data_IF_089553260817
#
_entry.id   IF_089553260817
#
_cell.length_a   1.000
_cell.length_b   1.000
_cell.length_c   1.000
_cell.angle_alpha   90.00
_cell.angle_beta   90.00
_cell.angle_gamma   90.00
#
_symmetry.space_group_name_H-M   'P 1'
#
loop_
_entity.id
_entity.type
_entity.pdbx_description
1 polymer ?
#
# COMPACT_ATOMS: atom_id res chain seq x y z
N UNK A 1 6.70 -16.70 23.03
CA UNK A 1 6.75 -16.97 25.14
C UNK A 1 5.84 -17.35 25.31
N UNK A 2 5.72 -18.37 25.95
CA UNK A 2 3.92 -18.83 26.30
C UNK A 2 4.10 -18.68 27.46
N UNK A 3 3.69 -17.55 28.29
CA UNK A 3 3.23 -17.44 29.82
C UNK A 3 2.71 -18.82 30.30
N UNK A 4 3.09 -18.83 31.53
CA UNK A 4 2.81 -19.83 32.54
C UNK A 4 1.33 -19.49 32.99
N UNK A 5 0.43 -20.56 33.19
CA UNK A 5 -1.25 -20.05 33.87
C UNK A 5 -1.24 -19.33 34.94
N UNK A 6 -0.38 -19.57 36.11
CA UNK A 6 -0.23 -18.46 37.31
C UNK A 6 0.29 -17.26 36.88
N UNK A 7 0.94 -17.37 35.89
CA UNK A 7 1.32 -15.64 35.77
C UNK A 7 -0.07 -15.20 34.53
N UNK A 8 -0.85 -15.70 34.03
CA UNK A 8 -2.18 -15.07 33.27
C UNK A 8 -3.09 -14.74 34.53
N UNK A 9 -3.04 -15.68 35.94
CA UNK A 9 -4.11 -15.41 36.62
C UNK A 9 -3.24 -13.95 36.98
N UNK A 10 -1.94 -13.82 37.92
CA UNK A 10 -1.68 -12.84 38.01
C UNK A 10 -1.98 -11.55 37.40
N UNK A 11 -2.02 -12.02 36.38
CA UNK A 11 -2.42 -10.63 35.62
C UNK A 11 -3.78 -10.00 35.48
N UNK A 12 -4.67 -10.61 35.80
CA UNK A 12 -6.09 -10.59 36.38
C UNK A 12 -6.87 -11.32 35.23
N UNK A 13 -6.66 -11.87 34.38
CA UNK A 13 -7.42 -12.81 33.59
C UNK A 13 -8.03 -13.97 34.31
N UNK A 14 -9.01 -14.32 34.26
CA UNK A 14 -9.57 -15.70 34.69
C UNK A 14 -10.57 -16.65 33.64
N UNK A 15 -9.90 -18.21 33.82
CA UNK A 15 -10.01 -18.67 32.64
C UNK A 15 -12.10 -19.20 32.54
N UNK A 16 -12.07 -18.95 31.22
CA UNK A 16 -13.08 -19.46 30.81
C UNK A 16 -14.09 -20.37 30.55
N UNK A 17 -14.83 -21.13 30.80
CA UNK A 17 -15.70 -22.58 30.48
C UNK A 17 -15.70 -22.83 29.35
N UNK A 18 -15.35 -23.68 28.39
CA UNK A 18 -15.48 -24.39 26.95
C UNK A 18 -17.33 -23.93 26.78
N UNK A 19 -18.13 -24.31 27.90
CA UNK A 19 -19.40 -24.08 28.01
C UNK A 19 -20.01 -22.99 27.26
N UNK A 20 -19.12 -21.66 27.10
CA UNK A 20 -19.67 -20.43 27.60
C UNK A 20 -18.75 -19.67 26.29
N UNK A 21 -19.76 -18.95 25.44
CA UNK A 21 -19.54 -19.08 23.58
C UNK A 21 -19.36 -17.94 22.89
N UNK A 22 -18.29 -17.14 23.00
CA UNK A 22 -18.21 -15.42 22.35
C UNK A 22 -18.06 -15.44 20.96
N UNK A 23 -19.36 -14.80 20.17
CA UNK A 23 -18.64 -14.86 18.94
C UNK A 23 -18.10 -13.64 18.58
N UNK A 24 -16.93 -13.52 18.17
CA UNK A 24 -16.46 -12.33 17.75
C UNK A 24 -16.56 -12.21 16.21
N UNK A 25 -16.21 -10.64 15.69
CA UNK A 25 -15.74 -10.16 14.39
C UNK A 25 -14.60 -9.30 14.37
N UNK A 26 -13.40 -10.04 14.06
CA UNK A 26 -12.41 -9.11 13.84
C UNK A 26 -11.65 -8.07 12.94
N UNK A 27 -11.27 -7.36 13.19
CA UNK A 27 -10.62 -6.83 12.22
C UNK A 27 -9.00 -5.85 12.59
N UNK A 28 -8.64 -4.85 11.47
CA UNK A 28 -7.52 -4.33 11.85
C UNK A 28 -7.60 -2.77 11.38
N UNK A 29 -7.39 -1.86 11.83
CA UNK A 29 -7.18 -0.50 11.44
C UNK A 29 -5.43 -0.36 11.14
N UNK A 30 -5.23 -0.26 10.20
CA UNK A 30 -3.62 0.47 9.82
C UNK A 30 -4.05 2.40 9.63
N UNK A 31 -3.00 2.45 10.37
CA UNK A 31 -3.03 4.64 10.58
C UNK A 31 -1.47 4.50 9.66
N UNK A 32 -1.80 5.41 8.62
CA UNK A 32 -0.75 6.02 7.89
C UNK A 32 -0.85 6.96 7.43
N UNK A 33 0.23 8.06 8.37
CA UNK A 33 0.06 9.82 8.13
C UNK A 33 0.37 9.69 6.68
N UNK A 34 -0.19 10.99 5.63
CA UNK A 34 -0.38 11.63 4.27
C UNK A 34 0.65 12.46 4.56
N UNK A 35 1.51 12.27 3.28
CA UNK A 35 2.39 13.59 3.42
C UNK A 35 2.43 13.85 2.26
N UNK A 36 2.77 15.24 1.80
CA UNK A 36 2.44 16.04 0.78
C UNK A 36 1.08 16.01 0.23
N UNK A 37 -0.19 15.56 0.92
CA UNK A 37 -1.41 16.35 0.51
C UNK A 37 -2.39 16.65 1.76
N UNK A 38 -3.07 17.66 1.81
CA UNK A 38 -3.64 18.18 2.83
C UNK A 38 -5.25 18.51 2.62
N UNK A 39 -5.96 18.57 3.45
CA UNK A 39 -7.63 19.06 3.05
C UNK A 39 -6.84 20.23 2.91
N UNK A 40 -8.17 20.98 1.84
CA UNK A 40 -8.19 22.56 1.95
C UNK A 40 -8.42 23.36 3.27
N UNK A 41 -7.73 24.54 3.33
CA UNK A 41 -7.85 25.48 4.73
C UNK A 41 -9.59 25.31 4.63
N UNK A 42 -9.95 26.02 3.79
CA UNK A 42 -11.29 26.29 3.48
C UNK A 42 -12.63 25.33 2.83
N UNK A 43 -11.92 23.81 3.38
CA UNK A 43 -12.83 23.10 3.13
C UNK A 43 -13.77 22.74 3.91
N UNK A 44 -15.04 23.03 3.94
CA UNK A 44 -16.18 22.23 5.24
C UNK A 44 -16.42 20.95 5.74
N UNK A 45 -15.46 20.15 4.92
CA UNK A 45 -14.94 18.86 5.84
C UNK A 45 -13.96 18.76 5.58
N UNK A 46 -13.26 17.78 6.37
CA UNK A 46 -11.73 17.22 6.77
C UNK A 46 -11.87 15.68 6.71
N UNK A 47 -12.75 15.16 6.07
CA UNK A 47 -12.77 13.65 6.13
C UNK A 47 -13.52 12.99 4.90
N UNK A 48 -12.81 12.47 4.03
CA UNK A 48 -13.16 11.62 2.92
C UNK A 48 -14.36 10.61 3.34
N UNK A 49 -15.35 10.04 2.08
CA UNK A 49 -15.99 8.94 2.22
C UNK A 49 -15.42 7.75 2.30
N UNK A 50 -15.91 6.79 2.79
CA UNK A 50 -15.47 5.14 2.69
C UNK A 50 -15.92 4.94 1.67
N UNK A 51 -14.40 4.45 1.68
CA UNK A 51 -14.43 3.51 -0.18
C UNK A 51 -13.88 1.83 -0.02
N UNK A 52 -14.26 1.33 -0.76
CA UNK A 52 -14.51 -0.03 -0.23
C UNK A 52 -13.08 -0.49 -0.96
N UNK A 53 -11.93 -1.11 -0.86
CA UNK A 53 -10.88 -2.07 -1.72
C UNK A 53 -11.69 -3.38 -1.50
N UNK A 54 -11.86 -4.48 -2.60
CA UNK A 54 -11.34 -5.76 -2.53
C UNK A 54 -13.02 -5.53 -1.51
N UNK A 55 -13.21 -7.68 -1.17
CA UNK A 55 -14.11 -7.80 -0.09
C UNK A 55 -14.09 -7.37 1.42
N UNK A 56 -12.91 -7.30 1.92
CA UNK A 56 -12.80 -7.29 3.59
C UNK A 56 -12.26 -6.22 3.63
N UNK A 57 -11.63 -4.70 2.67
CA UNK A 57 -10.99 -3.93 3.20
C UNK A 57 -11.64 -2.22 3.22
N UNK A 58 -11.78 -1.57 3.85
CA UNK A 58 -12.56 -0.49 3.59
C UNK A 58 -11.23 1.00 3.90
N UNK A 59 -11.67 1.83 3.68
CA UNK A 59 -10.12 3.04 3.48
C UNK A 59 -10.88 4.08 4.04
N UNK A 60 -10.57 5.40 4.71
CA UNK A 60 -11.10 6.34 4.45
C UNK A 60 -9.76 7.95 5.30
N UNK A 61 -9.62 9.03 4.63
CA UNK A 61 -9.04 9.69 4.97
C UNK A 61 -9.43 11.13 6.03
N UNK A 62 -8.40 11.39 7.26
CA UNK A 62 -9.36 11.93 7.89
C UNK A 62 -8.04 12.98 8.51
N UNK A 63 -8.48 14.12 8.36
CA UNK A 63 -7.81 14.73 9.65
C UNK A 63 -7.76 14.62 11.36
N UNK A 64 -8.88 13.81 11.46
CA UNK A 64 -9.00 13.22 12.98
C UNK A 64 -8.66 11.74 12.55
N UNK A 65 -7.95 11.20 13.34
CA UNK A 65 -7.77 9.42 13.67
C UNK A 65 -9.29 9.05 14.23
N UNK A 66 -9.46 9.68 15.52
CA UNK A 66 -10.77 9.23 15.95
C UNK A 66 -11.91 9.49 15.17
N UNK A 67 -12.11 10.46 14.20
CA UNK A 67 -13.38 10.46 13.85
C UNK A 67 -13.56 9.49 12.29
N UNK A 68 -12.25 9.13 11.82
CA UNK A 68 -11.97 8.59 10.61
C UNK A 68 -12.40 7.10 10.98
N UNK A 69 -11.65 6.72 12.02
CA UNK A 69 -12.30 5.23 12.55
C UNK A 69 -12.97 5.20 13.18
N UNK A 70 -13.93 6.08 13.75
CA UNK A 70 -15.39 6.20 14.23
C UNK A 70 -16.65 5.87 13.39
N UNK A 71 -16.39 6.23 11.68
CA UNK A 71 -16.43 5.95 10.32
C UNK A 71 -16.78 4.35 10.37
N UNK A 72 -14.94 3.78 10.29
CA UNK A 72 -14.90 2.51 9.91
C UNK A 72 -15.12 1.86 10.82
N UNK A 73 -15.38 1.66 12.24
CA UNK A 73 -14.90 0.44 13.09
C UNK A 73 -16.64 1.05 14.39
N UNK A 74 -16.77 2.31 14.45
CA UNK A 74 -17.98 2.48 15.15
C UNK A 74 -17.34 3.14 16.83
N UNK A 75 -15.78 3.10 17.08
CA UNK A 75 -14.97 3.11 17.76
C UNK A 75 -14.10 4.84 17.79
N UNK A 76 -13.38 4.91 18.91
CA UNK A 76 -12.39 5.63 18.79
C UNK A 76 -11.14 5.18 18.79
N UNK A 77 -10.01 5.43 17.88
CA UNK A 77 -8.69 4.90 17.85
C UNK A 77 -7.91 5.06 19.00
N UNK A 78 -8.12 6.63 19.81
CA UNK A 78 -7.14 6.81 20.91
C UNK A 78 -8.43 7.40 21.83
N UNK A 79 -8.64 6.82 23.16
CA UNK A 79 -9.82 6.99 24.07
C UNK A 79 -9.55 8.52 24.67
N UNK A 80 -8.25 9.07 25.05
CA UNK A 80 -8.33 10.18 25.98
C UNK A 80 -8.23 11.45 24.91
N UNK A 81 -7.13 11.80 24.63
CA UNK A 81 -6.32 13.14 23.29
C UNK A 81 -5.52 12.79 22.44
N UNK A 82 -6.18 13.03 21.34
CA UNK A 82 -5.69 12.84 20.47
C UNK A 82 -4.88 13.49 19.61
N UNK A 83 -5.06 14.97 20.58
CA UNK A 83 -3.79 15.85 19.82
C UNK A 83 -2.45 15.56 20.61
N UNK A 84 -2.31 15.18 21.77
CA UNK A 84 -1.23 14.57 22.41
C UNK A 84 -0.75 13.24 21.96
N UNK A 85 -2.09 12.48 21.36
CA UNK A 85 -1.36 11.26 20.63
C UNK A 85 -0.84 11.98 19.46
N UNK A 86 -1.06 12.60 18.49
CA UNK A 86 -0.39 12.98 17.57
C UNK A 86 0.85 13.73 17.73
N UNK A 87 1.25 14.29 18.70
CA UNK A 87 2.30 15.29 19.00
C UNK A 87 3.37 14.06 19.85
N UNK A 88 3.15 13.18 20.43
CA UNK A 88 3.83 12.14 21.19
C UNK A 88 4.84 10.79 19.86
N UNK A 89 3.76 11.37 18.91
CA UNK A 89 4.09 9.88 17.55
C UNK A 89 5.06 11.33 16.86
N UNK A 90 5.41 12.23 16.73
CA UNK A 90 5.84 13.06 15.93
C UNK A 90 5.09 13.07 14.28
N UNK A 91 3.66 12.75 13.93
CA UNK A 91 2.80 12.42 13.32
C UNK A 91 2.11 13.84 12.69
N UNK A 92 1.89 13.12 11.96
CA UNK A 92 0.45 15.18 11.43
C UNK A 92 -0.78 14.50 10.13
N UNK A 93 -1.68 15.00 10.45
CA UNK A 93 -2.82 14.92 9.22
C UNK A 93 -2.44 15.13 8.07
N UNK A 94 -2.82 14.97 6.63
CA UNK A 94 -4.38 13.71 7.16
C UNK A 94 -3.98 12.47 7.12
N UNK A 95 -4.92 11.91 7.93
CA UNK A 95 -4.47 10.19 8.20
C UNK A 95 -5.21 9.17 6.88
N UNK A 96 -4.64 8.32 6.49
CA UNK A 96 -5.22 7.10 5.94
C UNK A 96 -4.98 6.25 6.72
N UNK A 97 -6.14 5.60 7.20
CA UNK A 97 -7.20 4.64 8.03
C UNK A 97 -7.72 3.23 7.01
N UNK A 98 -6.65 2.33 7.24
CA UNK A 98 -6.60 1.35 6.17
C UNK A 98 -7.60 0.11 7.26
N UNK A 99 -8.67 -0.25 7.23
CA UNK A 99 -9.30 -1.45 8.05
C UNK A 99 -9.90 -2.33 6.92
N UNK A 100 -9.50 -3.34 7.47
CA UNK A 100 -9.99 -4.91 7.41
C UNK A 100 -10.49 -5.50 8.07
N UNK A 101 -11.21 -5.99 7.93
CA UNK A 101 -12.33 -6.98 9.17
C UNK A 101 -12.79 -8.12 8.01
N UNK A 102 -13.12 -9.26 9.23
CA UNK A 102 -13.70 -10.45 9.04
C UNK A 102 -15.28 -10.42 8.53
N UNK A 103 -15.91 -10.64 7.83
CA UNK A 103 -17.56 -10.92 7.39
C UNK A 103 -17.38 -11.84 7.80
N UNK A 104 -17.16 -13.31 8.70
CA UNK A 104 -17.54 -14.24 9.19
C UNK A 104 -17.33 -14.32 10.70
N UNK A 105 -18.35 -14.71 11.59
CA UNK A 105 -17.92 -14.93 13.06
C UNK A 105 -17.19 -16.09 13.57
N UNK A 106 -16.28 -15.52 14.19
CA UNK A 106 -15.75 -16.55 15.00
C UNK A 106 -15.86 -16.94 16.39
N UNK A 107 -16.28 -17.95 16.35
CA UNK A 107 -17.08 -18.70 17.78
C UNK A 107 -15.72 -18.96 18.73
N UNK A 108 -15.16 -17.85 19.98
CA UNK A 108 -14.14 -18.85 21.23
C UNK A 108 -14.83 -19.75 21.72
N UNK A 109 -14.10 -20.80 22.32
CA UNK A 109 -14.53 -21.34 23.43
C UNK A 109 -13.28 -21.61 24.23
N UNK A 110 -13.97 -21.41 25.45
CA UNK A 110 -12.86 -21.36 26.21
C UNK A 110 -11.52 -20.20 26.40
N UNK A 111 -10.91 -20.20 27.42
CA UNK A 111 -9.40 -19.63 27.40
C UNK A 111 -9.59 -18.55 28.57
N UNK A 112 -8.35 -17.39 28.05
CA UNK A 112 -8.37 -16.47 29.22
C UNK A 112 -9.11 -14.95 28.78
N UNK A 113 -9.66 -14.29 29.79
CA UNK A 113 -10.53 -13.28 29.19
C UNK A 113 -10.48 -12.14 30.91
N UNK A 114 -10.38 -11.36 30.56
CA UNK A 114 -10.65 -9.99 31.43
C UNK A 114 -10.95 -8.68 31.17
N UNK A 115 -12.43 -8.62 32.20
CA UNK A 115 -13.60 -7.31 31.78
C UNK A 115 -12.21 -6.31 32.43
N UNK A 116 -12.47 -5.06 31.27
CA UNK A 116 -12.15 -3.90 31.34
C UNK A 116 -12.77 -2.79 31.24
N UNK A 117 -13.42 -1.88 31.88
CA UNK A 117 -14.17 -0.73 31.29
C UNK A 117 -15.14 -0.78 30.58
N UNK A 118 -15.93 -2.12 30.53
CA UNK A 118 -16.95 -2.23 29.77
C UNK A 118 -16.24 -2.75 28.52
N UNK A 119 -15.44 -3.24 28.16
CA UNK A 119 -14.72 -3.68 27.24
C UNK A 119 -13.90 -5.72 27.81
N UNK A 120 -13.80 -6.37 26.76
CA UNK A 120 -13.30 -7.94 27.42
C UNK A 120 -11.67 -8.29 26.58
N UNK A 121 -11.12 -7.71 27.53
CA UNK A 121 -9.47 -8.25 27.03
C UNK A 121 -9.34 -9.90 26.81
N UNK A 122 -8.90 -10.32 25.62
CA UNK A 122 -8.30 -11.85 25.88
C UNK A 122 -6.73 -11.95 25.87
N UNK A 123 -6.57 -13.26 26.19
CA UNK A 123 -4.96 -13.48 25.90
C UNK A 123 -4.79 -14.54 25.19
N UNK A 124 -4.30 -13.86 23.71
CA UNK A 124 -3.90 -15.02 22.72
C UNK A 124 -5.49 -16.17 22.12
N UNK A 125 -6.44 -15.61 22.43
CA UNK A 125 -7.39 -16.62 21.86
C UNK A 125 -8.42 -16.55 20.66
N UNK A 126 -6.91 -16.03 19.79
CA UNK A 126 -7.61 -16.12 18.38
C UNK A 126 -6.28 -16.08 17.37
N UNK A 127 -5.29 -17.36 17.65
CA UNK A 127 -4.06 -16.95 16.66
C UNK A 127 -4.37 -17.39 15.17
N UNK A 128 -5.43 -18.36 14.59
CA UNK A 128 -6.03 -18.27 13.65
C UNK A 128 -6.91 -16.94 12.74
N UNK A 129 -6.86 -16.17 13.55
CA UNK A 129 -7.77 -15.18 13.41
C UNK A 129 -6.80 -14.33 12.80
N UNK A 130 -6.08 -13.81 13.41
CA UNK A 130 -4.78 -13.33 13.52
C UNK A 130 -3.71 -13.18 12.09
N UNK A 131 -4.04 -15.31 11.84
CA UNK A 131 -3.12 -15.48 10.87
C UNK A 131 -3.72 -14.71 8.95
N UNK A 132 -5.33 -15.11 9.10
CA UNK A 132 -6.22 -14.21 7.98
C UNK A 132 -6.36 -13.30 7.55
N UNK A 133 -6.47 -12.40 9.16
CA UNK A 133 -5.85 -11.04 9.12
C UNK A 133 -4.42 -10.46 8.20
N UNK A 134 -3.33 -11.48 8.80
CA UNK A 134 -1.62 -10.96 8.52
C UNK A 134 -1.90 -11.71 6.81
N UNK A 135 -2.53 -12.36 6.41
CA UNK A 135 -2.24 -12.30 5.35
C UNK A 135 -3.52 -11.56 4.11
N UNK A 136 -4.41 -11.17 4.87
CA UNK A 136 -4.80 -9.94 4.07
C UNK A 136 -4.57 -8.82 4.02
N UNK A 137 -3.75 -8.63 4.72
CA UNK A 137 -2.90 -7.66 4.89
C UNK A 137 -1.30 -7.77 4.16
N UNK A 138 -1.30 -9.09 4.11
CA UNK A 138 0.00 -8.70 3.26
C UNK A 138 -0.51 -9.30 1.78
N UNK A 139 -1.18 -9.65 1.33
CA UNK A 139 -1.91 -10.04 -0.11
C UNK A 139 -2.01 -8.47 -0.39
N UNK A 140 -3.25 -7.62 0.47
CA UNK A 140 -3.98 -6.35 -0.36
C UNK A 140 -3.34 -5.33 0.53
N UNK A 141 -2.29 -4.88 1.43
CA UNK A 141 -2.22 -3.76 2.01
C UNK A 141 -1.03 -3.19 1.02
N UNK A 142 -0.33 -4.05 0.35
CA UNK A 142 0.83 -3.49 -1.00
C UNK A 142 -0.22 -2.68 -2.01
N UNK A 143 -0.85 -3.32 -2.74
CA UNK A 143 -1.65 -2.95 -3.90
C UNK A 143 -2.79 -1.54 -3.37
N UNK A 144 -2.88 -1.54 -2.49
CA UNK A 144 -4.27 -0.18 -1.72
C UNK A 144 -2.71 0.37 -1.58
N UNK A 145 -2.29 0.60 -0.68
CA UNK A 145 -1.25 1.84 -0.45
C UNK A 145 -0.15 2.19 -2.02
N UNK A 146 -0.34 1.20 -2.88
CA UNK A 146 0.44 1.22 -4.56
C UNK A 146 -0.53 2.60 -4.79
N UNK A 147 -1.64 2.34 -5.18
CA UNK A 147 -2.61 2.54 -5.75
C UNK A 147 -3.35 3.92 -5.04
N UNK A 148 -3.13 4.14 -3.88
CA UNK A 148 -3.19 5.50 -3.22
C UNK A 148 -2.07 6.52 -3.47
N UNK A 149 -1.03 6.06 -3.36
CA UNK A 149 0.16 6.99 -3.47
C UNK A 149 0.00 7.45 -5.00
N UNK A 150 -0.58 5.98 -5.91
CA UNK A 150 -0.38 6.27 -7.74
C UNK A 150 -1.53 7.72 -7.35
N UNK A 151 -2.48 7.94 -7.36
CA UNK A 151 -4.07 8.98 -7.25
C UNK A 151 -3.50 10.16 -6.54
N UNK A 152 -2.91 10.24 -5.06
CA UNK A 152 -2.40 11.06 -4.55
C UNK A 152 -1.64 11.94 -4.51
N UNK A 153 -0.48 10.89 -5.64
CA UNK A 153 0.68 12.02 -5.97
C UNK A 153 0.78 12.83 -7.25
N UNK A 154 1.42 13.87 -7.22
CA UNK A 154 1.50 14.82 -8.46
C UNK A 154 2.92 14.13 -9.21
N UNK A 155 3.56 14.75 -10.24
CA UNK A 155 4.92 14.14 -10.40
C UNK A 155 5.98 15.29 -9.70
N UNK A 156 4.83 16.31 -9.55
CA UNK A 156 6.31 17.09 -8.90
C UNK A 156 5.50 17.60 -7.58
N UNK A 157 4.78 16.10 -7.01
CA UNK A 157 4.43 16.37 -5.36
C UNK A 157 4.25 15.21 -5.34
N UNK A 158 5.52 14.41 -5.00
CA UNK A 158 4.79 12.93 -4.72
C UNK A 158 4.16 12.80 -2.89
N UNK A 159 3.41 11.96 -2.82
CA UNK A 159 2.91 11.39 -1.58
C UNK A 159 3.33 10.49 -1.34
N UNK A 160 3.57 10.30 0.54
CA UNK A 160 4.64 9.58 0.55
C UNK A 160 3.20 8.93 1.84
N UNK A 161 2.91 7.39 2.23
CA UNK A 161 2.08 7.14 3.41
C UNK A 161 2.64 6.51 4.44
N UNK A 162 3.23 7.39 5.54
CA UNK A 162 3.70 6.62 6.28
C UNK A 162 3.07 6.30 7.54
N UNK A 163 3.49 4.52 7.64
CA UNK A 163 3.09 3.71 8.77
C UNK A 163 2.84 4.64 10.31
N UNK A 164 2.07 4.62 11.06
CA UNK A 164 1.94 5.26 11.86
C UNK A 164 1.70 4.31 13.23
N UNK A 165 0.35 3.29 12.71
CA UNK A 165 0.61 2.54 14.30
C UNK A 165 -0.75 1.47 13.49
N UNK A 166 -1.08 0.81 14.48
CA UNK A 166 -2.16 -0.54 14.40
C UNK A 166 -2.98 -0.84 15.17
N UNK A 167 -4.22 -0.76 15.38
CA UNK A 167 -5.18 -1.84 16.21
C UNK A 167 -6.26 -2.82 15.65
N UNK A 168 -5.74 -4.08 16.51
CA UNK A 168 -6.64 -4.92 16.30
C UNK A 168 -7.66 -4.96 17.25
N UNK A 169 -9.07 -4.82 16.68
CA UNK A 169 -10.14 -4.77 17.56
C UNK A 169 -11.37 -6.08 17.01
N UNK A 170 -11.85 -6.33 18.14
CA UNK A 170 -12.82 -7.57 17.50
C UNK A 170 -14.01 -6.85 18.25
N UNK A 171 -15.24 -6.94 17.80
CA UNK A 171 -16.51 -6.91 17.89
C UNK A 171 -17.13 -8.56 18.31
N UNK A 172 -17.92 -8.33 19.56
CA UNK A 172 -18.38 -9.54 20.16
C UNK A 172 -20.48 -8.95 19.33
N UNK A 173 -20.81 -10.42 19.39
CA UNK A 173 -22.09 -10.11 18.63
C UNK A 173 -23.38 -9.22 19.61
N UNK A 174 -23.17 -9.21 20.95
CA UNK A 174 -23.73 -7.92 21.87
C UNK A 174 -22.70 -6.91 21.46
N UNK A 175 -21.84 -6.56 21.06
CA UNK A 175 -21.51 -5.36 20.17
C UNK A 175 -20.35 -4.69 21.51
N UNK A 176 -19.67 -5.59 22.48
CA UNK A 176 -18.57 -5.37 23.11
C UNK A 176 -16.82 -5.29 22.12
N UNK A 177 -16.56 -4.40 22.58
CA UNK A 177 -14.49 -4.45 22.21
C UNK A 177 -13.82 -4.99 22.22
N UNK A 178 -13.11 -5.93 21.76
CA UNK A 178 -11.88 -6.68 21.88
C UNK A 178 -10.85 -6.11 21.44
N UNK A 179 -9.33 -5.18 22.45
CA UNK A 179 -8.34 -4.53 21.39
C UNK A 179 -6.80 -5.23 21.68
N UNK A 180 -6.11 -5.42 20.64
CA UNK A 180 -4.75 -6.01 20.56
C UNK A 180 -3.98 -4.64 19.87
N UNK A 181 -3.01 -4.04 20.21
CA UNK A 181 -2.23 -3.28 19.70
C UNK A 181 -0.83 -3.22 19.33
N UNK A 182 -0.26 -2.51 18.53
CA UNK A 182 1.49 -2.70 18.30
C UNK A 182 1.71 -1.43 17.19
N UNK A 183 2.58 -0.82 18.17
CA UNK A 183 3.38 0.72 17.69
C UNK A 183 4.59 0.59 16.91
N UNK A 184 4.61 1.62 16.16
CA UNK A 184 5.71 1.97 15.24
C UNK A 184 5.91 3.29 15.45
N UNK A 185 6.98 3.56 14.74
CA UNK A 185 7.13 5.47 14.64
C UNK A 185 8.17 5.53 13.80
N UNK A 186 8.05 6.22 12.89
CA UNK A 186 9.03 7.42 12.10
C UNK A 186 8.71 9.47 11.70
N UNK A 187 9.68 9.99 11.75
CA UNK A 187 9.13 11.35 11.38
C UNK A 187 10.16 11.90 10.46
N UNK A 188 9.93 12.10 9.32
CA UNK A 188 10.14 13.04 7.94
C UNK A 188 9.83 14.41 7.90
N UNK A 189 9.99 15.45 7.16
CA UNK A 189 9.81 16.75 6.59
C UNK A 189 9.61 16.80 5.10
N UNK A 190 8.24 17.18 4.79
CA UNK A 190 7.77 17.14 3.95
C UNK A 190 6.89 18.80 2.86
N UNK A 191 6.19 18.83 2.13
CA UNK A 191 5.54 20.03 1.59
C UNK A 191 4.43 19.47 1.28
N UNK A 192 3.17 20.12 1.44
CA UNK A 192 2.02 19.29 1.15
C UNK A 192 0.97 20.45 0.42
N UNK A 193 0.03 19.68 -0.87
CA UNK A 193 -0.64 20.69 -1.46
C UNK A 193 -2.33 20.78 -0.78
N UNK A 194 -3.15 21.65 -0.42
CA UNK A 194 -4.25 21.35 0.01
C UNK A 194 -4.99 20.33 -1.50
N UNK A 195 -5.85 20.14 -0.99
CA UNK A 195 -7.04 19.00 -1.50
C UNK A 195 -8.11 19.40 -1.33
N UNK A 196 -9.34 19.48 -1.92
CA UNK A 196 -10.43 19.28 -1.68
C UNK A 196 -11.03 17.94 -1.44
N UNK A 197 -11.92 17.78 -0.25
CA UNK A 197 -13.13 16.50 0.04
C UNK A 197 -13.11 15.63 -1.12
N UNK A 198 -13.77 16.62 -1.80
CA UNK A 198 -13.91 15.83 -3.83
C UNK A 198 -13.10 15.22 -3.96
N UNK A 199 -12.12 16.26 -4.39
CA UNK A 199 -10.74 15.32 -4.95
C UNK A 199 -9.99 14.79 -4.29
N UNK A 200 -10.18 13.93 -2.80
CA UNK A 200 -9.66 13.24 -2.21
C UNK A 200 -10.51 12.10 -2.56
N UNK A 201 -11.79 12.03 -2.67
CA UNK A 201 -12.47 11.19 -3.06
C UNK A 201 -12.67 10.53 -3.90
N UNK A 202 -12.40 11.38 -5.15
CA UNK A 202 -12.00 11.25 -6.67
C UNK A 202 -10.82 10.02 -6.63
N UNK A 203 -9.77 10.33 -6.27
CA UNK A 203 -8.80 9.92 -5.29
C UNK A 203 -8.58 8.61 -4.86
N UNK A 204 -9.47 9.00 -3.95
CA UNK A 204 -10.01 7.50 -3.48
C UNK A 204 -10.72 6.41 -4.16
N UNK A 205 -11.85 7.03 -5.39
CA UNK A 205 -12.36 6.16 -6.20
C UNK A 205 -11.90 5.39 -7.54
N UNK A 206 -10.65 6.59 -7.92
CA UNK A 206 -9.86 6.15 -8.95
C UNK A 206 -8.71 5.20 -8.52
N UNK A 207 -8.68 4.89 -6.97
CA UNK A 207 -7.58 4.32 -6.72
C UNK A 207 -8.08 3.04 -6.49
N UNK A 208 -9.35 2.57 -6.59
CA UNK A 208 -10.22 1.40 -6.72
C UNK A 208 -9.65 0.08 -7.77
N UNK A 209 -10.32 1.37 -8.94
CA UNK A 209 -9.59 0.66 -10.25
C UNK A 209 -8.59 -0.15 -10.26
N UNK A 210 -7.64 1.04 -10.22
CA UNK A 210 -6.47 0.90 -10.59
C UNK A 210 -5.59 -0.47 -9.17
N UNK A 211 -6.43 -0.68 -8.25
CA UNK A 211 -6.08 -1.53 -7.24
C UNK A 211 -6.22 -3.30 -7.83
N UNK A 212 -7.38 -2.87 -8.55
CA UNK A 212 -7.41 -4.60 -9.10
C UNK A 212 -6.88 -5.27 -10.24
N UNK A 213 -6.14 -4.02 -10.86
CA UNK A 213 -5.27 -4.39 -11.88
C UNK A 213 -3.29 -4.77 -11.30
N UNK A 214 -3.58 -4.31 -10.03
CA UNK A 214 -2.25 -3.95 -9.65
C UNK A 214 -1.73 -5.48 -9.26
N UNK A 215 -0.88 -6.55 -9.65
CA UNK A 215 -0.16 -7.88 -9.06
C UNK A 215 0.54 -7.46 -7.83
N UNK A 216 0.25 -8.08 -6.52
CA UNK A 216 0.89 -8.55 -5.29
C UNK A 216 2.15 -8.06 -5.52
N UNK A 217 3.37 -8.90 -6.31
CA UNK A 217 5.12 -9.41 -6.68
C UNK A 217 5.26 -8.04 -6.70
N UNK A 218 4.31 -7.27 -8.00
CA UNK A 218 5.62 -6.01 -8.43
C UNK A 218 4.80 -5.09 -7.42
N UNK A 219 3.44 -4.55 -6.72
CA UNK A 219 3.28 -3.35 -5.65
C UNK A 219 4.13 -4.17 -4.21
N UNK A 220 4.43 -4.67 -3.78
CA UNK A 220 5.38 -5.48 -2.82
C UNK A 220 6.72 -4.66 -2.43
N UNK A 221 7.25 -4.19 -3.79
CA UNK A 221 8.42 -3.80 -4.09
C UNK A 221 8.16 -2.20 -4.05
N UNK A 222 7.43 -1.85 -4.62
CA UNK A 222 7.00 -0.71 -4.64
C UNK A 222 6.83 0.13 -3.02
N UNK A 223 5.52 -0.77 -2.48
CA UNK A 223 5.71 -0.68 -0.94
C UNK A 223 6.79 -0.46 0.14
N UNK A 224 7.85 -2.09 -0.36
CA UNK A 224 8.97 -1.93 0.33
C UNK A 224 9.65 -0.70 -0.02
N UNK A 225 9.45 -0.23 -0.83
CA UNK A 225 10.81 1.03 -0.91
C UNK A 225 10.27 2.41 -0.50
N UNK A 226 9.01 2.35 -0.55
CA UNK A 226 7.75 3.52 0.54
C UNK A 226 8.70 3.56 2.05
N UNK A 227 8.92 2.57 2.73
CA UNK A 227 8.98 2.28 4.02
C UNK A 227 10.34 1.57 4.17
N UNK A 228 11.22 1.60 3.66
CA UNK A 228 12.47 1.47 3.61
C UNK A 228 13.45 2.63 3.77
N UNK A 229 14.55 3.11 5.06
CA UNK A 229 15.15 4.20 5.15
C UNK A 229 16.90 3.64 4.53
N UNK A 230 17.01 2.81 4.48
CA UNK A 230 17.91 2.68 3.61
C UNK A 230 18.28 2.83 1.98
N UNK A 231 19.04 3.54 1.68
CA UNK A 231 18.59 4.41 0.34
C UNK A 231 19.21 3.48 -0.95
N UNK A 232 20.36 1.98 0.08
CA UNK A 232 20.51 0.78 -1.14
C UNK A 232 19.12 0.00 -1.16
N UNK A 233 18.76 -0.41 -0.38
CA UNK A 233 17.58 -1.04 -0.39
C UNK A 233 15.68 -0.27 -1.11
N UNK A 234 16.21 0.95 -0.58
CA UNK A 234 14.80 1.74 -1.36
C UNK A 234 15.42 1.64 -3.27
N UNK A 235 16.33 2.25 -3.35
CA UNK A 235 16.56 2.07 -4.72
C UNK A 235 16.10 0.76 -5.48
N UNK A 236 16.97 -0.67 -4.83
CA UNK A 236 16.59 -1.80 -5.54
C UNK A 236 15.05 -1.90 -5.59
N UNK A 237 14.79 -1.97 -4.33
CA UNK A 237 13.20 -2.21 -4.88
C UNK A 237 12.39 -1.05 -5.86
N UNK A 238 12.35 0.19 -5.58
CA UNK A 238 12.08 0.48 -6.91
C UNK A 238 12.39 0.02 -8.41
N UNK A 239 13.43 -0.32 -8.89
CA UNK A 239 13.76 -0.86 -9.55
C UNK A 239 13.78 -2.27 -9.85
N UNK A 240 13.26 -3.41 -8.88
CA UNK A 240 12.42 -4.16 -8.81
C UNK A 240 11.23 -4.11 -9.48
N UNK A 241 10.53 -3.08 -8.53
CA UNK A 241 9.49 -2.97 -9.05
C UNK A 241 8.98 -2.21 -10.48
N UNK A 242 9.64 -1.89 -10.46
CA UNK A 242 9.85 -1.18 -12.33
C UNK A 242 10.38 -2.09 -13.32
N UNK A 243 11.57 -3.44 -12.99
CA UNK A 243 11.70 -4.64 -13.86
C UNK A 243 10.50 -5.52 -14.22
N UNK A 244 9.55 -5.77 -12.93
CA UNK A 244 8.65 -6.53 -12.46
C UNK A 244 7.31 -5.95 -13.76
N UNK A 245 7.33 -5.20 -13.60
CA UNK A 245 6.06 -4.29 -14.74
C UNK A 245 6.55 -4.28 -15.62
N UNK A 246 7.69 -4.06 -16.13
CA UNK A 246 8.02 -3.84 -17.63
C UNK A 246 7.95 -5.53 -17.74
N UNK A 247 8.47 -6.33 -17.50
CA UNK A 247 8.27 -7.66 -17.49
C UNK A 247 6.63 -8.51 -17.82
N UNK A 248 5.73 -8.05 -16.84
CA UNK A 248 4.94 -8.26 -16.94
C UNK A 248 3.69 -7.31 -18.24
N UNK A 249 3.61 -5.92 -18.30
CA UNK A 249 3.27 -5.98 -19.25
C UNK A 249 3.64 -6.16 -20.67
N UNK A 250 5.08 -6.21 -21.07
CA UNK A 250 5.38 -6.82 -22.40
C UNK A 250 5.10 -8.22 -22.48
N UNK A 251 5.02 -9.54 -21.30
CA UNK A 251 4.32 -10.38 -21.86
C UNK A 251 2.86 -10.42 -22.14
N UNK A 252 2.49 -9.01 -21.88
CA UNK A 252 0.88 -9.28 -22.09
C UNK A 252 0.60 -8.81 -23.83
N UNK A 253 1.77 -7.79 -24.09
CA UNK A 253 1.64 -7.48 -25.48
C UNK A 253 1.67 -8.43 -26.88
N UNK A 254 0.76 -8.44 -28.03
CA UNK A 254 0.68 -9.13 -28.76
C UNK A 254 1.34 -8.10 -30.12
N UNK A 255 2.01 -8.91 -30.76
CA UNK A 255 2.55 -7.93 -32.18
C UNK A 255 1.66 -7.37 -32.60
N UNK A 256 0.65 -8.57 -33.21
CA UNK A 256 -0.57 -8.32 -34.18
C UNK A 256 -1.34 -6.86 -34.05
N UNK A 257 -2.07 -7.27 -32.89
CA UNK A 257 -2.74 -6.20 -31.91
C UNK A 257 -2.32 -5.00 -31.50
N UNK A 258 -1.15 -4.92 -30.94
CA UNK A 258 -0.40 -3.61 -29.96
C UNK A 258 0.52 -2.58 -30.83
N UNK A 259 1.91 -3.67 -31.45
CA UNK A 259 2.76 -3.46 -31.70
C UNK A 259 2.69 -3.03 -33.40
N UNK A 260 2.15 -3.94 -34.50
CA UNK A 260 1.75 -3.82 -35.67
C UNK A 260 1.14 -2.38 -36.24
N UNK A 261 0.38 -1.75 -35.42
CA UNK A 261 -0.37 -0.57 -35.64
C UNK A 261 0.37 0.48 -35.94
N UNK A 262 1.69 0.82 -35.20
CA UNK A 262 2.25 1.68 -34.46
C UNK A 262 2.96 2.23 -36.00
N UNK A 263 3.13 0.84 -36.80
CA UNK A 263 4.69 0.83 -37.93
C UNK A 263 3.83 1.56 -39.17
N UNK A 264 4.59 2.65 -39.48
CA UNK A 264 4.07 3.04 -40.89
C UNK A 264 4.98 2.96 -41.96
N UNK A 265 4.37 1.25 -42.55
CA UNK A 265 5.53 0.94 -43.42
C UNK A 265 4.99 1.29 -44.46
N UNK A 266 5.62 1.63 -45.84
CA UNK A 266 5.23 1.59 -47.05
C UNK A 266 4.72 0.62 -47.32
N UNK A 267 3.38 0.78 -48.33
CA UNK A 267 2.42 -0.28 -48.84
C UNK A 267 3.52 -1.46 -49.85
N UNK A 268 4.26 -0.42 -50.40
CA UNK A 268 5.29 -1.56 -51.71
C UNK A 268 6.24 -2.19 -50.86
N UNK A 269 6.45 -2.20 -49.13
CA UNK A 269 7.52 -2.92 -48.46
C UNK A 269 6.46 -3.83 -46.83
N UNK A 270 5.24 -3.63 -47.15
CA UNK A 270 4.35 -4.28 -46.17
C UNK A 270 4.67 -5.88 -45.48
N UNK A 271 4.82 -6.76 -46.44
CA UNK A 271 5.25 -7.82 -46.02
C UNK A 271 6.59 -8.19 -45.56
N UNK A 272 8.10 -7.60 -46.46
CA UNK A 272 9.17 -7.78 -45.57
C UNK A 272 9.26 -6.75 -44.58
N UNK A 273 8.68 -5.39 -44.85
CA UNK A 273 8.47 -4.62 -43.21
C UNK A 273 7.12 -5.22 -41.89
N UNK A 274 6.70 -6.02 -42.38
CA UNK A 274 6.00 -6.30 -41.32
C UNK A 274 6.94 -7.74 -40.11
N UNK A 275 7.60 -9.13 -41.59
CA UNK A 275 8.56 -9.71 -40.77
C UNK A 275 9.56 -8.86 -39.79
N UNK A 276 10.17 -7.97 -40.67
CA UNK A 276 11.22 -7.16 -39.51
C UNK A 276 11.06 -6.84 -38.60
N UNK A 277 9.63 -6.02 -38.33
CA UNK A 277 9.43 -5.96 -37.13
C UNK A 277 8.97 -6.92 -36.03
N UNK A 278 7.96 -8.12 -37.18
CA UNK A 278 7.97 -9.13 -35.52
C UNK A 278 9.14 -9.36 -35.36
N UNK A 279 10.02 -10.11 -35.92
CA UNK A 279 11.27 -10.19 -35.70
C UNK A 279 11.96 -9.35 -34.37
N UNK A 280 11.75 -8.03 -34.31
CA UNK A 280 12.50 -7.04 -33.74
C UNK A 280 11.56 -7.15 -32.40
N UNK A 281 10.52 -7.51 -32.32
CA UNK A 281 9.40 -7.65 -31.16
C UNK A 281 9.53 -8.79 -30.50
N UNK A 282 10.21 -9.92 -31.35
CA UNK A 282 10.63 -11.41 -30.69
C UNK A 282 11.55 -11.20 -30.35
N UNK A 283 12.87 -10.50 -30.79
CA UNK A 283 13.85 -10.82 -30.53
C UNK A 283 14.32 -10.28 -28.97
N UNK A 284 13.16 -9.19 -28.42
CA UNK A 284 13.63 -8.17 -27.53
C UNK A 284 13.73 -9.16 -25.63
N UNK A 285 15.05 -9.13 -25.61
CA UNK A 285 15.40 -11.06 -25.02
C UNK A 285 15.77 -10.08 -23.29
N UNK A 286 16.41 -8.61 -23.51
CA UNK A 286 16.70 -7.66 -22.62
C UNK A 286 15.97 -6.80 -21.76
N UNK A 287 15.99 -6.39 -20.98
CA UNK A 287 15.02 -5.79 -19.83
C UNK A 287 15.39 -4.19 -20.73
N UNK A 288 16.03 -3.47 -20.84
CA UNK A 288 15.99 -1.96 -21.76
C UNK A 288 15.07 -2.23 -22.94
N UNK A 289 15.14 -3.60 -23.94
CA UNK A 289 14.37 -3.23 -24.92
C UNK A 289 13.09 -3.89 -24.88
N UNK A 290 12.74 -4.77 -23.55
CA UNK A 290 11.26 -4.39 -23.13
C UNK A 290 10.94 -3.30 -22.70
N UNK A 291 11.57 -2.74 -21.93
CA UNK A 291 11.02 -1.27 -21.35
C UNK A 291 11.08 -0.47 -22.73
N UNK A 292 11.41 -0.19 -23.46
CA UNK A 292 10.95 0.51 -24.89
C UNK A 292 9.64 0.31 -25.62
N UNK A 293 9.76 -1.23 -25.61
CA UNK A 293 8.20 -1.93 -26.37
C UNK A 293 7.17 -1.14 -25.05
N UNK A 294 7.30 -1.33 -24.21
CA UNK A 294 6.27 -0.96 -23.09
C UNK A 294 5.98 0.75 -22.79
N UNK A 295 7.26 1.38 -23.04
CA UNK A 295 6.96 3.16 -23.18
C UNK A 295 6.16 3.24 -24.56
N UNK A 296 6.96 2.92 -25.46
CA UNK A 296 6.07 3.22 -26.93
C UNK A 296 4.65 2.47 -26.80
N UNK A 297 4.04 1.78 -26.34
CA UNK A 297 3.00 0.98 -26.49
C UNK A 297 1.69 0.75 -25.52
N UNK A 298 2.65 1.10 -24.25
CA UNK A 298 1.64 0.92 -23.22
C UNK A 298 1.54 2.34 -22.06
N UNK A 299 3.04 2.69 -21.89
CA UNK A 299 2.81 3.79 -21.35
C UNK A 299 3.15 5.26 -21.48
N UNK A 300 1.96 5.71 -22.25
CA UNK A 300 1.65 6.87 -22.97
C UNK A 300 2.13 8.04 -22.28
N UNK A 301 2.49 8.16 -20.69
CA UNK A 301 3.05 9.63 -20.40
C UNK A 301 4.09 9.62 -19.92
N UNK A 302 4.87 8.41 -20.99
CA UNK A 302 6.15 8.51 -20.56
C UNK A 302 6.98 9.27 -22.28
N UNK A 303 8.23 9.74 -21.88
CA UNK A 303 9.27 10.41 -23.00
C UNK A 303 10.42 9.66 -23.06
N UNK A 304 10.96 10.12 -23.85
CA UNK A 304 12.32 9.94 -23.83
C UNK A 304 13.49 9.83 -22.62
N UNK A 305 12.89 11.09 -22.26
CA UNK A 305 13.77 11.38 -20.88
C UNK A 305 13.80 10.31 -20.15
N UNK A 306 12.27 9.49 -20.23
CA UNK A 306 12.21 8.42 -19.03
C UNK A 306 12.88 7.16 -19.37
N UNK A 307 12.66 7.18 -21.18
CA UNK A 307 13.76 5.80 -21.22
C UNK A 307 15.38 5.63 -21.10
N UNK A 308 15.82 7.80 -20.87
CA UNK A 308 17.23 7.63 -21.05
C UNK A 308 17.19 7.42 -19.23
N UNK A 309 16.33 8.05 -18.16
CA UNK A 309 16.03 7.43 -16.74
C UNK A 309 16.43 6.29 -16.59
N UNK A 310 15.44 5.69 -17.67
CA UNK A 310 15.39 3.84 -17.07
C UNK A 310 16.47 3.40 -17.45
N UNK A 311 17.53 3.52 -18.40
CA UNK A 311 18.91 3.31 -19.00
C UNK A 311 20.29 3.38 -17.88
N UNK A 312 20.06 4.67 -17.28
CA UNK A 312 20.85 4.98 -16.32
C UNK A 312 20.90 4.30 -14.52
N UNK A 313 19.43 4.11 -14.41
CA UNK A 313 19.04 3.46 -13.14
C UNK A 313 19.72 1.49 -13.78
N UNK A 314 19.44 1.45 -14.45
CA UNK A 314 19.76 -0.11 -15.08
C UNK A 314 21.65 -0.03 -15.08
N UNK A 315 21.83 0.62 -15.63
CA UNK A 315 22.99 0.61 -15.72
C UNK A 315 23.65 0.72 -13.83
N UNK A 316 23.19 1.55 -13.07
CA UNK A 316 23.41 1.46 -11.64
C UNK A 316 23.28 0.01 -10.84
N UNK A 317 22.11 -0.45 -11.28
CA UNK A 317 21.47 -1.84 -10.92
C UNK A 317 22.96 -2.92 -11.47
N UNK A 318 23.11 -2.61 -12.23
CA UNK A 318 24.15 -4.09 -13.12
C UNK A 318 25.64 -3.43 -12.85
N UNK A 319 26.16 -2.71 -12.08
CA UNK A 319 27.41 -2.28 -11.66
C UNK A 319 27.28 -2.63 -10.04
N UNK A 320 26.21 -2.37 -9.29
CA UNK A 320 25.84 -2.96 -7.96
C UNK A 320 25.31 -4.47 -7.87
N UNK A 321 25.29 -5.59 -8.98
CA UNK A 321 25.04 -6.71 -8.76
C UNK A 321 26.21 -7.48 -9.66
N UNK A 322 27.25 -6.83 -10.42
CA UNK A 322 28.68 -7.00 -10.27
C UNK A 322 29.92 -7.00 -8.82
N UNK A 323 29.36 -6.46 -7.83
CA UNK A 323 30.01 -5.82 -6.46
C UNK A 323 30.75 -4.48 -6.99
N UNK A 324 30.85 -3.61 -7.87
CA UNK A 324 31.55 -2.60 -7.78
C UNK A 324 30.69 -1.36 -6.73
N UNK A 325 31.77 -0.98 -6.31
CA UNK A 325 31.36 -0.37 -5.08
C UNK A 325 30.86 1.51 -5.70
N UNK A 326 29.45 1.69 -5.55
CA UNK A 326 28.91 2.74 -5.78
C UNK A 326 28.15 3.19 -4.53
N UNK A 327 28.95 4.84 -4.82
CA UNK A 327 28.59 5.57 -3.00
C UNK A 327 27.33 5.97 -2.67
N UNK A 328 26.65 5.58 -1.82
CA UNK A 328 25.33 5.88 -1.77
C UNK A 328 24.74 7.07 -2.00
N UNK A 329 25.35 8.50 -1.87
CA UNK A 329 25.21 9.13 -2.44
C UNK A 329 24.46 9.57 -3.68
N UNK A 330 25.30 8.40 -4.87
CA UNK A 330 25.40 8.39 -6.10
C UNK A 330 24.12 7.56 -6.93
N UNK A 331 23.17 6.73 -5.82
CA UNK A 331 22.22 5.91 -5.72
C UNK A 331 21.15 6.79 -6.48
N UNK A 332 20.50 6.88 -7.28
CA UNK A 332 19.52 7.54 -8.20
C UNK A 332 18.09 7.37 -7.43
N UNK A 333 18.35 6.92 -6.28
CA UNK A 333 16.50 6.41 -5.68
C UNK A 333 14.97 8.04 -6.36
N UNK A 334 15.39 9.16 -6.01
CA UNK A 334 14.48 9.74 -6.95
C UNK A 334 14.43 9.98 -8.14
N UNK A 335 15.56 9.30 -9.03
CA UNK A 335 15.14 8.83 -10.48
C UNK A 335 13.96 7.44 -10.58
N UNK A 336 14.80 6.52 -9.89
CA UNK A 336 14.16 5.72 -9.52
C UNK A 336 12.14 5.52 -9.06
N UNK A 337 12.00 6.31 -8.68
CA UNK A 337 10.61 6.60 -7.08
C UNK A 337 9.91 7.16 -8.37
N UNK A 338 10.63 8.47 -9.14
CA UNK A 338 9.83 9.36 -10.17
C UNK A 338 9.34 8.43 -11.29
N UNK A 339 10.12 7.48 -11.50
CA UNK A 339 9.78 6.46 -12.69
C UNK A 339 8.94 5.78 -12.43
N UNK A 340 9.30 5.00 -11.26
CA UNK A 340 8.00 3.96 -11.09
C UNK A 340 6.74 4.77 -10.33
N UNK A 341 6.57 5.80 -10.20
CA UNK A 341 5.54 6.70 -10.25
C UNK A 341 4.55 6.77 -11.08
N UNK A 342 5.69 7.20 -12.70
CA UNK A 342 4.87 7.51 -13.77
C UNK A 342 4.51 6.09 -14.65
N UNK A 343 5.34 5.41 -14.15
CA UNK A 343 4.43 3.53 -14.51
C UNK A 343 2.82 3.69 -14.13
N UNK A 344 3.26 4.11 -12.93
CA UNK A 344 1.81 3.48 -11.99
C UNK A 344 0.51 4.24 -12.31
N UNK A 345 1.00 5.71 -12.39
CA UNK A 345 -0.01 6.56 -13.52
C UNK A 345 -0.63 6.18 -14.80
N UNK A 346 -0.17 5.40 -15.41
CA UNK A 346 -0.63 4.94 -16.68
C UNK A 346 -0.80 3.55 -16.59
N UNK A 347 -1.28 3.05 -15.34
CA UNK A 347 -2.13 1.56 -15.03
C UNK A 347 -3.34 2.01 -15.32
#
# INVERSE_FOLDING_TARGET
MILSNNAIEAMGFSEYPESDVLEVRFGIVRVFSVQGVNFHPSSSKTISDVVKFGENCTVVISNSLNEGCRLLTGENFVDEDEENWVENRKTRPPFVLVYFKEFCTRTLKGGWRKEHEGSIMTYDAFPTGKEDIRKWEKESLPNIITSLVAHLSTLERPVNLVPVDSAISGTTSGGISLFDVKMTANANMFVSSGKTPEDINMSLQSSTEVFEQLEYKASRHFYSALNEKDRFKQFLSYFLFIERTTHKCFKRLDYNIDARPTFNVPSRLTESGSLFFEQRFSDAKNLAQRFNWCAQLVWNTLNDSDINDFNELKKTRDLLSHGEDVPESDLPVEKARKLASKILGTV
#
